data_IF_662050761372
#
_entry.id   IF_662050761372
#
_cell.length_a   1.000
_cell.length_b   1.000
_cell.length_c   1.000
_cell.angle_alpha   90.00
_cell.angle_beta   90.00
_cell.angle_gamma   90.00
#
_symmetry.space_group_name_H-M   'P 1'
#
loop_
_entity.id
_entity.type
_entity.pdbx_description
1 polymer ?
#
# COMPACT_ATOMS: atom_id res chain seq x y z
N UNK A 1 0.24 5.64 -8.45
CA UNK A 1 0.01 4.60 -6.74
C UNK A 1 -0.01 3.72 -6.96
N UNK A 2 0.13 2.70 -6.22
CA UNK A 2 0.67 1.53 -5.44
C UNK A 2 -0.88 1.47 -5.22
N UNK A 3 -1.36 -0.14 -5.70
CA UNK A 3 -2.33 -0.53 -4.92
C UNK A 3 -2.42 -1.86 -4.30
N UNK A 4 -3.08 -2.48 -3.97
CA UNK A 4 -3.36 -3.68 -3.52
C UNK A 4 -3.96 -4.31 -4.42
N UNK A 5 -5.03 -5.24 -4.51
CA UNK A 5 -5.86 -5.64 -6.03
C UNK A 5 -7.60 -5.94 -5.31
N UNK A 6 -7.56 -5.36 -4.34
CA UNK A 6 -8.79 -5.03 -3.73
C UNK A 6 -9.66 -4.41 -5.02
N UNK A 7 -11.17 -4.60 -5.01
CA UNK A 7 -12.14 -4.03 -5.68
C UNK A 7 -12.63 -2.61 -5.72
N UNK A 8 -12.45 -2.01 -4.56
CA UNK A 8 -12.54 -0.86 -4.40
C UNK A 8 -11.26 -0.14 -4.79
N UNK A 9 -10.33 -0.75 -5.28
CA UNK A 9 -9.05 -0.23 -5.83
C UNK A 9 -9.11 0.42 -7.18
N UNK A 10 -10.39 0.87 -7.65
CA UNK A 10 -10.32 1.33 -9.26
C UNK A 10 -10.66 2.80 -9.28
N UNK A 11 -10.71 3.62 -10.73
CA UNK A 11 -10.96 4.67 -10.87
C UNK A 11 -12.68 4.78 -10.33
N UNK A 12 -13.20 3.52 -11.16
CA UNK A 12 -14.35 3.95 -10.82
C UNK A 12 -15.33 3.65 -9.46
N UNK A 13 -14.44 3.90 -7.96
CA UNK A 13 -14.81 3.88 -6.93
C UNK A 13 -14.41 5.38 -6.29
N UNK A 14 -13.90 6.58 -7.15
CA UNK A 14 -13.51 7.69 -7.36
C UNK A 14 -15.27 7.76 -7.52
N UNK A 15 -15.33 7.76 -9.07
CA UNK A 15 -16.86 8.08 -9.65
C UNK A 15 -18.01 8.02 -8.83
N UNK A 16 -17.67 6.58 -8.12
CA UNK A 16 -18.86 5.97 -7.13
C UNK A 16 -18.99 6.72 -6.14
N UNK A 17 -18.17 7.84 -5.66
CA UNK A 17 -18.22 8.43 -4.37
C UNK A 17 -18.33 9.90 -4.84
N UNK A 18 -17.67 10.41 -5.59
CA UNK A 18 -17.50 11.59 -6.31
C UNK A 18 -18.44 12.07 -7.16
N UNK A 19 -19.20 11.23 -7.92
CA UNK A 19 -20.17 11.62 -9.34
C UNK A 19 -18.94 11.94 -10.33
N UNK A 20 -19.58 11.43 -11.41
CA UNK A 20 -18.80 11.46 -12.68
C UNK A 20 -18.10 12.16 -13.00
N UNK A 21 -18.13 13.70 -12.78
CA UNK A 21 -17.00 14.75 -13.22
C UNK A 21 -16.41 15.10 -12.46
N UNK A 22 -16.33 15.24 -11.31
CA UNK A 22 -15.03 15.50 -9.89
C UNK A 22 -14.52 13.90 -9.89
N UNK A 23 -15.08 13.03 -9.79
CA UNK A 23 -14.24 11.48 -9.93
C UNK A 23 -13.28 11.18 -10.82
N UNK A 24 -13.89 11.67 -12.03
CA UNK A 24 -12.95 11.55 -13.62
C UNK A 24 -11.82 12.54 -13.23
N UNK A 25 -12.46 13.50 -12.48
CA UNK A 25 -11.21 14.65 -12.75
C UNK A 25 -9.69 14.32 -11.51
N UNK A 26 -10.17 13.33 -10.48
CA UNK A 26 -9.67 13.00 -9.52
C UNK A 26 -8.31 11.94 -9.89
N UNK A 27 -9.72 10.76 -10.83
CA UNK A 27 -9.21 9.35 -10.80
C UNK A 27 -8.01 9.95 -12.54
N UNK A 28 -8.30 10.84 -13.08
CA UNK A 28 -6.58 11.79 -14.35
C UNK A 28 -5.44 12.15 -13.51
N UNK A 29 -6.19 12.39 -12.37
CA UNK A 29 -4.46 12.65 -11.54
C UNK A 29 -3.76 11.57 -11.10
N UNK A 30 -4.13 10.20 -11.38
CA UNK A 30 -3.19 8.87 -10.60
C UNK A 30 -2.87 8.22 -12.02
N UNK A 31 -1.83 7.55 -12.30
CA UNK A 31 -1.29 6.03 -12.66
C UNK A 31 -1.79 4.79 -12.04
N UNK A 32 -2.78 4.57 -11.89
CA UNK A 32 -2.89 3.25 -11.37
C UNK A 32 -1.76 2.13 -11.00
N UNK A 33 -1.42 1.30 -10.35
CA UNK A 33 -0.51 0.51 -10.39
C UNK A 33 -0.91 -0.28 -9.24
N UNK A 34 -1.27 -1.73 -9.70
CA UNK A 34 -2.01 -3.09 -9.23
C UNK A 34 -0.62 -3.71 -8.63
N UNK A 35 0.17 -3.91 -6.99
CA UNK A 35 0.99 -5.53 -6.80
C UNK A 35 0.52 -6.62 -7.67
N UNK A 36 1.30 -7.10 -8.21
CA UNK A 36 0.84 -8.52 -8.53
C UNK A 36 0.21 -9.27 -7.72
N UNK A 37 -0.60 -10.06 -7.58
CA UNK A 37 -1.48 -11.25 -7.02
C UNK A 37 -0.37 -11.80 -5.68
N UNK A 38 -0.89 -11.64 -4.78
CA UNK A 38 -0.10 -12.45 -3.51
C UNK A 38 1.30 -11.65 -2.99
N UNK A 39 1.55 -10.61 -3.87
CA UNK A 39 2.44 -9.53 -3.85
C UNK A 39 2.76 -8.30 -2.98
N UNK A 40 1.65 -8.78 -1.30
CA UNK A 40 1.28 -8.07 -0.98
C UNK A 40 2.73 -7.34 0.22
N UNK A 41 3.79 -8.41 0.26
CA UNK A 41 4.90 -7.48 1.10
C UNK A 41 5.45 -6.41 0.45
N UNK A 42 5.41 -6.56 -0.98
CA UNK A 42 5.69 -5.21 -1.94
C UNK A 42 5.29 -3.63 -1.78
N UNK A 43 3.96 -3.88 -1.47
CA UNK A 43 2.93 -2.88 -0.96
C UNK A 43 3.45 -2.08 0.42
N UNK A 44 4.00 -0.96 0.34
CA UNK A 44 4.60 0.01 1.34
C UNK A 44 3.54 0.22 2.79
N UNK A 45 2.12 0.01 2.39
CA UNK A 45 0.93 0.45 3.50
C UNK A 45 0.78 -1.00 3.88
N UNK A 46 0.98 -1.60 3.35
CA UNK A 46 1.21 -3.24 4.18
C UNK A 46 2.22 -3.25 4.64
N UNK A 47 3.50 -3.21 4.55
CA UNK A 47 4.55 -3.72 5.37
C UNK A 47 4.53 -2.67 6.38
N UNK A 48 3.76 -1.23 6.47
CA UNK A 48 3.62 -0.38 7.16
C UNK A 48 2.72 -0.82 8.51
N UNK A 49 1.20 -1.37 7.96
CA UNK A 49 0.31 -2.08 8.97
C UNK A 49 1.34 -3.25 9.67
N UNK A 50 1.73 -4.12 8.87
CA UNK A 50 2.88 -4.99 9.75
C UNK A 50 4.17 -4.35 11.04
N UNK A 51 4.24 -3.60 10.56
CA UNK A 51 5.42 -3.24 11.02
C UNK A 51 4.69 -2.03 12.76
N UNK A 52 3.34 -1.48 12.64
CA UNK A 52 2.50 -1.40 13.72
C UNK A 52 2.10 -2.50 14.12
N UNK A 53 1.63 -3.38 13.43
CA UNK A 53 1.31 -4.62 14.52
C UNK A 53 2.44 -5.59 15.19
N UNK A 54 3.98 -5.67 14.95
CA UNK A 54 4.59 -6.16 15.58
C UNK A 54 4.71 -5.09 16.44
N UNK A 55 4.74 -3.93 16.19
CA UNK A 55 5.95 -2.82 17.25
C UNK A 55 5.19 -1.89 17.64
N UNK A 56 3.65 -1.68 17.71
CA UNK A 56 2.71 -0.99 18.77
C UNK A 56 1.74 -1.86 18.84
N UNK A 57 1.40 -2.80 18.52
CA UNK A 57 -0.05 -3.67 19.14
C UNK A 57 0.60 -5.08 19.55
N UNK A 58 1.34 -5.70 19.34
CA UNK A 58 2.26 -7.15 19.38
C UNK A 58 1.09 -7.67 19.85
N UNK A 59 1.50 -8.84 21.65
CA UNK A 59 0.41 -9.80 21.62
C UNK A 59 -0.60 -9.07 22.63
N UNK A 60 -0.37 -7.50 22.96
CA UNK A 60 -1.59 -6.65 23.77
C UNK A 60 -2.70 -7.14 23.22
N UNK A 61 -3.83 -7.03 24.21
CA UNK A 61 -5.58 -6.57 24.05
C UNK A 61 -5.30 -5.71 24.52
N UNK A 62 -5.95 -4.62 23.76
CA UNK A 62 -6.37 -3.14 23.98
C UNK A 62 -7.81 -2.64 23.93
N UNK A 63 -7.97 -2.59 25.39
CA UNK A 63 -9.75 -2.64 24.94
C UNK A 63 -10.49 -1.27 24.78
N UNK A 64 -10.14 -0.22 23.96
CA UNK A 64 -10.88 0.57 23.48
C UNK A 64 -10.01 0.90 22.10
N UNK A 65 -10.93 1.59 21.26
CA UNK A 65 -10.78 2.01 19.95
C UNK A 65 -9.87 3.25 20.30
N UNK A 66 -10.38 4.52 20.69
CA UNK A 66 -9.67 5.34 21.42
C UNK A 66 -8.15 5.42 22.03
N UNK A 67 -7.87 4.38 23.02
CA UNK A 67 -6.61 3.71 23.62
C UNK A 67 -5.92 3.25 22.26
N UNK A 68 -6.20 2.46 21.48
CA UNK A 68 -5.70 2.07 19.56
C UNK A 68 -4.82 2.92 19.06
N UNK A 69 -6.30 4.23 18.87
CA UNK A 69 -5.69 4.82 17.70
C UNK A 69 -4.53 6.10 18.84
N UNK A 70 -4.56 6.53 20.11
CA UNK A 70 -3.71 6.94 20.91
C UNK A 70 -2.37 6.49 20.99
N UNK A 71 -2.00 5.52 20.55
CA UNK A 71 -0.93 3.96 20.65
C UNK A 71 -0.45 3.95 19.25
N UNK A 72 -1.37 4.08 17.99
CA UNK A 72 -0.64 4.19 16.91
C UNK A 72 0.02 5.31 16.51
N UNK A 73 -1.14 6.61 17.04
CA UNK A 73 -0.40 7.64 16.46
C UNK A 73 0.91 8.11 17.09
N UNK A 74 1.22 7.77 18.57
CA UNK A 74 2.57 7.78 19.29
C UNK A 74 3.35 6.88 18.68
N UNK A 75 3.21 5.78 18.49
CA UNK A 75 4.32 5.30 17.12
C UNK A 75 4.52 5.66 15.82
N UNK A 76 3.63 6.14 15.21
CA UNK A 76 3.61 7.02 14.01
C UNK A 76 4.33 8.14 14.38
N UNK A 77 3.95 9.07 15.10
CA UNK A 77 5.05 9.98 15.68
C UNK A 77 6.34 9.87 15.67
N UNK A 78 6.67 8.29 16.31
CA UNK A 78 7.92 8.11 16.38
C UNK A 78 8.73 7.77 15.32
N UNK A 79 8.21 7.09 14.64
CA UNK A 79 8.57 6.97 13.02
C UNK A 79 8.82 7.88 12.36
N UNK A 80 8.15 8.84 12.26
CA UNK A 80 8.40 10.15 11.67
C UNK A 80 9.75 11.02 12.16
N UNK A 81 9.64 10.81 13.31
CA UNK A 81 10.91 11.60 14.26
C UNK A 81 12.21 10.93 14.06
N UNK A 82 12.06 9.40 13.78
CA UNK A 82 13.01 8.74 13.42
C UNK A 82 13.66 8.61 11.93
N UNK A 83 13.10 9.54 11.20
CA UNK A 83 12.91 9.11 9.40
C UNK A 83 13.32 7.64 9.00
N UNK A 84 12.38 6.82 9.33
CA UNK A 84 12.18 5.50 9.12
C UNK A 84 12.12 5.32 7.82
N UNK A 85 12.92 4.54 6.56
CA UNK A 85 12.74 4.76 5.53
C UNK A 85 12.49 3.12 5.44
N UNK A 86 12.13 3.00 4.11
CA UNK A 86 12.09 1.37 3.83
C UNK A 86 12.89 1.37 2.56
N UNK A 87 14.27 0.35 2.97
CA UNK A 87 15.00 0.33 2.55
C UNK A 87 15.00 -0.82 1.73
N UNK A 88 14.40 -0.60 -0.09
CA UNK A 88 14.20 -1.10 -1.22
C UNK A 88 15.19 -1.97 -1.37
N UNK A 89 15.23 -3.65 -1.22
CA UNK A 89 16.25 -3.96 -1.71
C UNK A 89 15.53 -5.48 -2.77
N UNK A 90 14.75 -5.19 -2.97
CA UNK A 90 13.79 -5.86 -4.01
C UNK A 90 14.55 -5.64 -5.51
N UNK A 91 14.67 -6.13 -6.05
CA UNK A 91 15.33 -5.70 -7.40
C UNK A 91 14.45 -5.93 -8.92
N UNK A 92 14.61 -5.38 -10.07
CA UNK A 92 13.65 -5.67 -10.88
C UNK A 92 14.31 -7.27 -11.62
N UNK A 93 15.12 -7.56 -11.46
CA UNK A 93 15.70 -9.13 -11.71
C UNK A 93 15.24 -9.89 -10.92
N UNK A 94 14.53 -9.20 -9.36
CA UNK A 94 14.01 -10.46 -8.63
C UNK A 94 12.55 -10.76 -8.98
N UNK A 95 12.19 -9.92 -9.16
CA UNK A 95 10.63 -9.30 -9.84
C UNK A 95 10.31 -10.46 -11.05
N UNK A 96 11.60 -10.52 -11.90
CA UNK A 96 11.64 -11.16 -13.18
C UNK A 96 11.78 -12.77 -12.62
N UNK A 97 12.79 -13.36 -11.68
CA UNK A 97 12.99 -14.73 -11.23
C UNK A 97 11.55 -15.13 -10.60
N UNK A 98 10.79 -14.00 -9.49
CA UNK A 98 9.95 -14.17 -9.13
C UNK A 98 8.40 -14.40 -9.74
N UNK A 99 7.90 -13.85 -10.43
CA UNK A 99 6.54 -13.73 -10.89
C UNK A 99 6.64 -13.84 -12.25
N UNK A 100 8.34 -14.14 -13.33
CA UNK A 100 8.24 -15.00 -14.54
C UNK A 100 8.09 -13.89 -15.37
N UNK A 101 9.31 -13.82 -16.63
CA UNK A 101 9.51 -12.92 -17.88
C UNK A 101 8.04 -12.61 -18.42
N UNK A 102 7.27 -13.34 -18.72
CA UNK A 102 5.90 -12.92 -19.22
C UNK A 102 5.20 -12.45 -18.39
N UNK A 103 5.21 -12.15 -17.18
CA UNK A 103 4.60 -11.50 -16.32
C UNK A 103 5.38 -9.96 -15.87
N UNK A 104 6.48 -9.89 -16.36
CA UNK A 104 7.42 -8.77 -16.13
C UNK A 104 6.76 -8.13 -17.44
N UNK A 105 7.51 -8.85 -18.87
CA UNK A 105 6.77 -8.21 -19.99
C UNK A 105 5.70 -7.61 -20.69
N UNK A 106 4.80 -8.15 -19.61
CA UNK A 106 3.20 -7.58 -19.71
C UNK A 106 4.01 -6.32 -19.11
N UNK A 107 4.08 -5.63 -17.75
CA UNK A 107 4.19 -4.99 -17.02
C UNK A 107 4.98 -4.02 -17.39
N UNK A 108 6.16 -3.89 -18.22
CA UNK A 108 7.62 -3.23 -19.12
C UNK A 108 6.63 -2.66 -20.30
N UNK A 109 5.83 -3.64 -20.86
CA UNK A 109 5.03 -3.02 -22.24
C UNK A 109 3.80 -2.54 -22.25
N UNK A 110 3.58 -2.35 -20.77
CA UNK A 110 1.68 -1.28 -20.26
C UNK A 110 2.07 0.04 -20.01
N UNK A 111 4.04 0.55 -20.16
CA UNK A 111 4.65 1.90 -20.61
C UNK A 111 4.52 2.62 -20.95
#
# INVERSE_FOLDING_TARGET
>A
MALGNLNTHAAASLIKAFGTERGHALASRFAFHHAPKHASWLNAAEIEASLVSRECLDRNRIPTLAELRGRVRQWDAAAVRARRKINWKFTVGDAERIFGSDWFNRIVSER
#
